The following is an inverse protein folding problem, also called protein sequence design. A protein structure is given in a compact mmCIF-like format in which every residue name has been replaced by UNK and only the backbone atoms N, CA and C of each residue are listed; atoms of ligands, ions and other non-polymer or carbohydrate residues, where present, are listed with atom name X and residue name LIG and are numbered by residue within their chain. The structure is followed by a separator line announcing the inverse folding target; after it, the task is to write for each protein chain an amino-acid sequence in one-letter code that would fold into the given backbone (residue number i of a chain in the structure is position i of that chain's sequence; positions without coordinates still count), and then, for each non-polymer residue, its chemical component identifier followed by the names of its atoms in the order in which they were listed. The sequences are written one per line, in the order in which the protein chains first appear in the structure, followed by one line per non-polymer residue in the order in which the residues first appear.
data_IF_784754189868
#
_entry.id   IF_784754189868
#
_cell.length_a   1.000
_cell.length_b   1.000
_cell.length_c   1.000
_cell.angle_alpha   90.00
_cell.angle_beta   90.00
_cell.angle_gamma   90.00
#
_symmetry.space_group_name_H-M   'P 1'
#
loop_
_entity.id
_entity.type
_entity.pdbx_description
1 polymer ?
#
# COMPACT_ATOMS: atom_id res chain seq x y z
N UNK A 1 -11.80 -4.81 21.96
CA UNK A 1 -11.78 -3.23 22.60
C UNK A 1 -11.15 -2.23 22.32
N UNK A 2 -11.47 -1.67 20.99
CA UNK A 2 -10.45 -0.62 20.35
C UNK A 2 -9.91 0.47 21.29
N UNK A 3 -8.47 0.73 21.80
CA UNK A 3 -7.49 1.60 22.43
C UNK A 3 -8.16 3.11 22.41
N UNK A 4 -8.48 3.53 23.40
CA UNK A 4 -9.65 5.04 23.63
C UNK A 4 -8.43 5.89 22.35
N UNK A 5 -8.97 6.34 21.54
CA UNK A 5 -8.44 7.62 21.08
C UNK A 5 -9.00 9.32 21.39
N UNK A 6 -8.21 10.02 22.09
CA UNK A 6 -8.89 11.16 22.30
C UNK A 6 -8.92 12.17 20.98
N UNK A 7 -10.33 12.21 20.36
CA UNK A 7 -10.75 13.15 19.39
C UNK A 7 -10.21 14.35 19.70
N UNK A 8 -9.23 14.75 18.95
CA UNK A 8 -8.84 16.33 18.81
C UNK A 8 -9.24 16.44 17.16
N UNK A 9 -10.03 18.17 17.63
CA UNK A 9 -10.53 18.78 16.70
C UNK A 9 -10.21 18.44 15.03
N UNK A 10 -10.42 18.16 13.96
CA UNK A 10 -9.61 18.03 12.70
C UNK A 10 -9.03 19.26 12.32
N UNK A 11 -7.51 19.21 12.56
CA UNK A 11 -7.07 20.21 11.16
C UNK A 11 -7.64 20.35 10.35
N UNK A 12 -8.21 20.89 9.47
CA UNK A 12 -8.27 20.75 7.92
C UNK A 12 -6.60 20.84 7.70
N UNK A 13 -6.75 19.83 6.42
CA UNK A 13 -5.25 19.36 6.36
C UNK A 13 -5.23 20.24 5.32
N UNK A 14 -4.45 20.96 5.22
CA UNK A 14 -3.67 22.02 4.27
C UNK A 14 -3.33 21.23 2.98
N UNK A 15 -3.81 21.21 1.96
CA UNK A 15 -3.05 19.81 0.49
C UNK A 15 -1.80 20.41 0.81
N UNK A 16 -1.25 19.72 0.75
CA UNK A 16 0.61 19.32 0.89
C UNK A 16 0.88 20.10 -0.47
N UNK A 17 2.27 20.58 -0.69
CA UNK A 17 3.18 21.39 -1.71
C UNK A 17 3.66 20.13 -2.35
N UNK A 18 3.69 19.71 -3.93
CA UNK A 18 4.39 19.17 -3.99
C UNK A 18 6.18 19.08 -3.96
N UNK A 19 7.47 18.18 -3.78
CA UNK A 19 8.17 18.29 -3.22
C UNK A 19 8.77 18.74 -2.17
N UNK A 20 8.04 18.77 -1.28
CA UNK A 20 8.34 19.71 -0.03
C UNK A 20 8.40 18.82 1.14
N UNK A 21 9.10 18.74 2.12
CA UNK A 21 8.68 18.33 3.80
C UNK A 21 7.68 18.81 4.34
N UNK A 22 7.19 17.92 4.60
CA UNK A 22 5.85 18.20 5.66
C UNK A 22 6.02 17.41 6.76
N UNK A 23 6.22 17.94 8.13
CA UNK A 23 6.25 17.71 9.80
C UNK A 23 4.92 16.99 9.62
N UNK A 24 4.06 16.03 9.65
CA UNK A 24 2.94 14.81 9.76
C UNK A 24 2.85 15.04 11.61
N UNK A 25 3.88 14.36 11.99
CA UNK A 25 3.90 14.30 13.49
C UNK A 25 5.46 14.55 13.76
N UNK A 26 5.75 14.40 15.21
CA UNK A 26 6.91 14.16 16.06
C UNK A 26 7.97 13.28 14.65
N UNK A 27 9.20 13.35 14.41
CA UNK A 27 10.08 12.96 14.02
C UNK A 27 9.64 12.10 12.24
N UNK A 28 8.63 12.40 12.10
CA UNK A 28 7.73 11.65 10.76
C UNK A 28 7.71 12.95 9.54
N UNK A 29 8.15 13.07 8.63
CA UNK A 29 7.69 13.82 7.66
C UNK A 29 6.62 13.07 6.29
N UNK A 30 6.43 13.64 5.38
CA UNK A 30 5.73 12.88 4.09
C UNK A 30 6.26 14.30 3.36
N UNK A 31 6.23 13.79 2.21
CA UNK A 31 6.08 14.34 0.89
C UNK A 31 5.56 13.80 -0.46
N UNK A 32 4.84 15.00 -1.40
CA UNK A 32 3.73 14.45 -2.06
C UNK A 32 4.54 14.88 -3.46
N UNK A 33 4.32 14.13 -4.47
CA UNK A 33 4.97 13.94 -5.34
C UNK A 33 4.07 13.87 -6.54
N UNK A 34 4.06 14.68 -8.13
CA UNK A 34 3.17 14.23 -9.24
C UNK A 34 3.31 12.74 -9.55
N UNK A 35 2.33 12.18 -10.03
CA UNK A 35 2.27 10.78 -10.64
C UNK A 35 1.26 11.10 -11.63
N UNK A 36 1.39 10.91 -13.39
CA UNK A 36 0.12 11.14 -13.89
C UNK A 36 0.21 9.66 -14.67
N UNK A 37 -1.82 9.55 -14.23
CA UNK A 37 -2.01 7.94 -14.93
C UNK A 37 -2.43 8.84 -15.99
N UNK A 38 -2.38 8.03 -17.34
CA UNK A 38 -3.19 8.10 -18.50
C UNK A 38 -2.68 9.21 -19.26
N UNK A 39 -1.42 9.71 -18.98
CA UNK A 39 -0.39 11.48 -19.14
C UNK A 39 -1.19 12.50 -18.81
N UNK A 40 -2.07 12.50 -18.15
CA UNK A 40 -3.25 13.55 -17.96
C UNK A 40 -3.89 13.79 -16.64
N UNK A 41 -4.35 12.61 -16.19
CA UNK A 41 -4.53 13.04 -14.71
C UNK A 41 -3.65 12.58 -13.38
N UNK A 42 -3.30 13.81 -13.04
CA UNK A 42 -2.42 13.66 -11.72
C UNK A 42 -2.55 13.03 -10.64
N UNK A 43 -2.66 11.64 -10.28
CA UNK A 43 -3.02 11.39 -9.41
C UNK A 43 -2.23 11.39 -7.90
N UNK A 44 -1.15 11.71 -8.15
CA UNK A 44 -0.19 12.07 -7.29
C UNK A 44 0.72 10.91 -6.59
N UNK A 45 1.87 10.69 -5.80
CA UNK A 45 2.77 9.91 -5.65
C UNK A 45 3.21 10.38 -3.89
N UNK A 46 4.08 9.50 -2.83
CA UNK A 46 4.39 9.71 -1.69
C UNK A 46 5.89 9.11 -1.48
N UNK A 47 6.51 10.08 -0.45
CA UNK A 47 7.86 9.46 0.37
C UNK A 47 7.46 10.01 1.32
N UNK A 48 8.12 9.27 2.79
CA UNK A 48 7.88 10.01 3.48
C UNK A 48 9.42 9.09 4.36
N UNK A 49 9.81 10.09 5.41
CA UNK A 49 10.73 10.07 6.02
C UNK A 49 10.82 9.88 7.40
N UNK A 50 11.16 9.00 8.33
CA UNK A 50 11.11 8.81 9.64
C UNK A 50 12.70 8.95 10.20
N UNK A 51 12.97 9.83 11.25
CA UNK A 51 13.81 10.15 12.55
C UNK A 51 13.62 9.37 13.45
N UNK A 52 14.62 7.88 13.60
CA UNK A 52 14.64 7.34 14.65
C UNK A 52 15.03 7.73 15.92
N UNK A 53 15.22 7.12 17.05
CA UNK A 53 15.43 7.00 18.33
C UNK A 53 17.13 7.19 18.14
N UNK A 54 18.09 6.88 17.59
CA UNK A 54 19.19 6.99 17.57
C UNK A 54 19.75 8.25 15.92
N UNK A 55 18.98 9.09 15.83
CA UNK A 55 19.42 9.78 15.16
C UNK A 55 19.45 9.87 13.90
N UNK A 56 19.26 9.04 13.22
CA UNK A 56 19.32 8.76 11.65
C UNK A 56 17.75 8.24 11.20
N UNK A 57 17.90 8.09 9.60
CA UNK A 57 16.79 8.76 9.24
C UNK A 57 16.08 6.97 8.29
N UNK A 58 14.98 6.51 8.11
CA UNK A 58 14.70 5.93 7.19
C UNK A 58 13.43 6.57 6.24
N UNK A 59 13.90 6.08 4.63
CA UNK A 59 13.15 6.78 3.93
C UNK A 59 11.80 5.69 3.17
N UNK A 60 10.95 5.88 3.24
CA UNK A 60 10.19 5.07 2.91
C UNK A 60 9.17 5.63 1.66
N UNK A 61 9.51 4.91 0.38
CA UNK A 61 9.34 4.49 -0.83
C UNK A 61 10.19 5.73 -1.49
N UNK A 62 10.14 6.62 -2.83
CA UNK A 62 11.10 7.27 -3.36
C UNK A 62 9.57 7.82 -4.37
N UNK A 63 10.17 9.26 -4.31
CA UNK A 63 9.65 9.74 -5.28
C UNK A 63 10.81 10.83 -5.95
N UNK A 64 10.16 11.52 -7.55
CA UNK A 64 11.17 11.89 -8.30
C UNK A 64 11.50 13.75 -7.35
N UNK A 65 12.55 13.95 -7.41
CA UNK A 65 12.89 15.05 -6.60
C UNK A 65 13.36 16.00 -7.36
N UNK A 66 12.88 17.00 -7.18
CA UNK A 66 13.64 18.26 -7.44
C UNK A 66 14.13 19.07 -6.74
N UNK A 67 15.33 20.02 -7.38
CA UNK A 67 16.94 20.66 -6.60
C UNK A 67 16.22 21.21 -4.80
N UNK A 68 14.80 21.60 -4.91
CA UNK A 68 14.35 21.96 -3.54
C UNK A 68 14.66 20.76 -2.84
N UNK A 69 13.57 20.12 -3.03
CA UNK A 69 13.33 18.42 -2.38
C UNK A 69 14.95 17.91 -1.77
N UNK A 70 15.29 17.78 -2.36
CA UNK A 70 17.30 17.48 -2.45
C UNK A 70 17.59 17.85 -1.35
N UNK A 71 17.88 19.54 -1.64
CA UNK A 71 18.19 20.20 -0.58
C UNK A 71 17.57 20.13 0.83
N UNK A 72 16.20 19.82 0.76
CA UNK A 72 15.96 19.96 2.25
C UNK A 72 16.42 18.41 2.75
N UNK A 73 16.39 17.41 1.84
CA UNK A 73 16.73 16.18 2.24
C UNK A 73 18.38 16.09 2.71
N UNK A 74 19.02 16.85 2.32
CA UNK A 74 20.32 16.89 2.14
C UNK A 74 20.70 17.69 3.72
N UNK A 75 19.65 18.73 3.81
CA UNK A 75 19.87 18.98 5.17
C UNK A 75 19.66 18.49 6.39
N UNK A 76 18.45 17.71 6.56
CA UNK A 76 17.77 17.07 7.38
C UNK A 76 18.82 15.71 7.53
N UNK A 77 19.57 14.87 6.35
CA UNK A 77 19.81 14.03 7.16
C UNK A 77 21.61 14.02 6.46
N UNK A 78 22.17 14.98 6.96
CA UNK A 78 23.78 15.48 6.30
C UNK A 78 24.14 15.07 5.13
N UNK A 79 23.73 15.28 4.17
CA UNK A 79 23.90 15.12 2.87
C UNK A 79 23.72 13.53 2.44
N UNK A 80 22.54 12.45 3.54
CA UNK A 80 22.57 11.57 3.30
C UNK A 80 23.37 10.68 3.90
N UNK A 81 24.23 11.04 5.02
CA UNK A 81 25.12 9.67 5.42
C UNK A 81 24.08 9.73 6.31
N UNK A 82 23.03 10.23 6.88
CA UNK A 82 22.36 9.70 8.17
C UNK A 82 21.43 8.91 7.33
N UNK A 83 20.93 8.50 6.92
CA UNK A 83 20.11 7.77 6.00
C UNK A 83 20.60 6.47 6.16
N UNK A 84 20.35 5.59 7.53
CA UNK A 84 20.11 4.46 7.50
C UNK A 84 19.58 3.44 6.47
N UNK A 85 18.46 3.12 6.23
CA UNK A 85 17.77 2.90 4.83
C UNK A 85 17.12 3.57 4.30
N UNK A 86 16.68 2.99 2.65
CA UNK A 86 16.09 3.05 1.94
C UNK A 86 14.85 2.18 1.57
N UNK A 87 13.34 2.28 1.80
CA UNK A 87 12.36 1.17 2.08
C UNK A 87 11.56 1.17 0.74
N UNK A 88 11.47 -0.14 0.06
CA UNK A 88 10.35 0.33 -1.06
C UNK A 88 9.10 -0.82 -0.62
N UNK A 89 8.35 -0.02 -0.20
CA UNK A 89 6.95 -0.78 0.79
C UNK A 89 5.91 -1.29 -1.08
N UNK A 90 5.50 -0.43 -1.87
CA UNK A 90 4.76 -1.45 -2.54
C UNK A 90 5.59 -1.71 -3.97
N UNK A 91 4.78 -2.96 -4.46
CA UNK A 91 5.86 -3.87 -5.41
C UNK A 91 5.51 -2.73 -6.92
N UNK A 92 4.98 -1.98 -7.04
CA UNK A 92 4.89 -1.26 -8.13
C UNK A 92 5.15 0.68 -8.16
N UNK A 93 5.76 0.55 -6.94
CA UNK A 93 6.46 2.18 -6.71
C UNK A 93 7.46 2.25 -7.33
N UNK A 94 8.26 1.84 -8.60
CA UNK A 94 9.80 1.50 -8.70
C UNK A 94 10.22 2.90 -9.67
N UNK A 95 9.30 3.79 -10.32
CA UNK A 95 10.21 4.47 -11.21
C UNK A 95 11.10 5.68 -10.32
N UNK A 96 11.21 5.72 -9.43
CA UNK A 96 12.10 6.68 -8.58
C UNK A 96 12.90 6.38 -7.96
N UNK A 97 12.95 5.34 -7.60
CA UNK A 97 14.23 4.27 -6.90
C UNK A 97 15.15 4.48 -7.29
N UNK A 98 15.80 4.35 -8.91
CA UNK A 98 17.02 4.67 -9.27
C UNK A 98 17.58 5.92 -9.39
N UNK A 99 16.49 7.01 -9.40
CA UNK A 99 17.35 8.14 -9.75
C UNK A 99 17.90 8.82 -8.51
N UNK A 100 16.84 8.14 -6.75
CA UNK A 100 16.84 8.26 -5.87
C UNK A 100 18.32 7.45 -5.21
N UNK A 101 18.81 6.48 -5.56
CA UNK A 101 19.97 5.85 -5.49
C UNK A 101 21.10 6.25 -6.03
N UNK A 102 21.28 7.43 -7.00
CA UNK A 102 22.21 7.67 -7.89
C UNK A 102 22.44 9.26 -6.86
N UNK A 103 21.21 9.45 -6.16
CA UNK A 103 21.53 10.95 -5.05
C UNK A 103 22.29 10.07 -4.07
N UNK A 104 21.62 9.02 -3.02
CA UNK A 104 22.18 8.68 -2.36
C UNK A 104 22.57 7.01 -2.08
N UNK A 105 23.86 7.15 -3.01
CA UNK A 105 24.86 5.74 -2.94
C UNK A 105 24.84 4.98 -1.93
N UNK A 106 25.35 5.63 -0.31
CA UNK A 106 25.39 4.99 0.68
C UNK A 106 25.19 4.32 1.55
N UNK A 107 23.46 4.43 1.15
CA UNK A 107 22.30 3.67 2.02
C UNK A 107 22.07 2.44 1.69
N UNK A 108 21.58 1.69 2.55
CA UNK A 108 21.13 0.45 2.54
C UNK A 108 19.80 0.48 1.65
N UNK A 109 19.58 -0.43 0.80
CA UNK A 109 17.86 -0.13 -0.05
C UNK A 109 17.72 -1.63 0.32
N UNK A 110 16.24 -1.59 0.96
CA UNK A 110 15.33 -2.73 1.08
C UNK A 110 14.06 -2.73 0.22
N UNK A 111 13.39 -4.04 -0.10
CA UNK A 111 12.23 -3.57 -1.16
C UNK A 111 11.60 -5.41 -0.93
N UNK A 112 9.98 -5.23 -1.76
CA UNK A 112 9.85 -6.16 -2.22
C UNK A 112 10.04 -7.05 -2.60
N UNK A 113 9.63 -8.40 -2.84
CA UNK A 113 10.86 -9.16 -3.71
C UNK A 113 10.33 -8.87 -5.05
N UNK A 114 9.45 -8.40 -5.81
CA UNK A 114 8.91 -7.38 -6.68
C UNK A 114 10.38 -6.09 -7.12
N UNK A 115 10.58 -5.27 -6.26
CA UNK A 115 11.61 -4.85 -6.50
C UNK A 115 13.42 -5.29 -6.51
N UNK A 116 13.84 -6.33 -6.15
CA UNK A 116 14.95 -7.15 -6.15
C UNK A 116 14.70 -7.53 -7.65
N UNK A 117 13.57 -8.45 -8.29
CA UNK A 117 13.67 -9.22 -9.37
C UNK A 117 13.87 -7.86 -10.36
N UNK A 118 13.82 -6.63 -10.58
CA UNK A 118 12.67 -5.69 -11.64
C UNK A 118 13.84 -4.34 -11.33
N UNK A 119 14.41 -4.17 -10.56
CA UNK A 119 15.47 -2.93 -10.05
C UNK A 119 16.90 -3.53 -9.98
N UNK A 120 17.40 -4.18 -11.06
CA UNK A 120 18.69 -4.97 -11.22
C UNK A 120 20.22 -4.19 -10.44
N UNK A 121 19.77 -2.81 -10.98
CA UNK A 121 21.67 -2.07 -10.58
C UNK A 121 20.92 -1.19 -9.67
N UNK A 122 20.45 -1.89 -8.78
CA UNK A 122 20.32 -1.54 -7.08
C UNK A 122 20.56 -2.58 -5.94
N UNK A 123 21.69 -2.63 -5.41
CA UNK A 123 22.28 -3.86 -4.64
C UNK A 123 21.38 -3.56 -3.50
N UNK A 124 20.18 -4.25 -3.61
CA UNK A 124 19.34 -4.47 -2.26
C UNK A 124 20.25 -5.20 -0.95
N UNK A 125 19.76 -4.93 -0.02
CA UNK A 125 20.40 -5.15 1.32
C UNK A 125 18.95 -6.52 1.95
N UNK A 126 18.43 -6.12 1.32
CA UNK A 126 17.36 -7.33 1.99
C UNK A 126 15.36 -7.05 1.26
N UNK A 127 14.73 -8.01 1.40
CA UNK A 127 13.84 -8.35 1.11
C UNK A 127 12.64 -8.46 2.17
N UNK A 128 11.54 -7.29 2.09
CA UNK A 128 10.56 -7.16 2.71
C UNK A 128 9.75 -7.73 3.02
N UNK A 129 9.69 -8.98 1.82
CA UNK A 129 8.76 -10.53 2.68
C UNK A 129 9.59 -11.15 3.73
N UNK A 130 11.32 -11.22 4.06
CA UNK A 130 11.11 -11.48 5.32
C UNK A 130 11.00 -10.61 6.42
N UNK A 131 10.38 -11.32 7.24
CA UNK A 131 9.87 -11.10 8.62
C UNK A 131 11.37 -10.49 9.59
N UNK A 132 12.08 -10.87 9.28
CA UNK A 132 13.51 -10.57 10.06
C UNK A 132 13.65 -9.41 9.37
N UNK A 133 14.25 -8.70 8.58
CA UNK A 133 14.51 -7.46 7.60
C UNK A 133 13.00 -6.33 7.98
N UNK A 134 12.37 -6.76 8.31
CA UNK A 134 11.15 -5.96 8.55
C UNK A 134 10.67 -5.56 10.25
N UNK A 135 11.71 -6.65 10.81
CA UNK A 135 11.86 -5.79 12.44
C UNK A 135 13.24 -5.06 12.24
N UNK A 136 14.39 -4.81 11.97
CA UNK A 136 15.35 -4.52 12.28
C UNK A 136 15.06 -2.86 12.80
N UNK A 137 13.94 -2.16 12.57
CA UNK A 137 13.65 -1.14 13.39
C UNK A 137 12.55 -0.90 14.23
N UNK A 138 12.35 -2.13 14.87
CA UNK A 138 11.40 -1.81 16.24
C UNK A 138 12.18 -1.87 17.21
N UNK A 139 11.60 -1.08 18.22
CA UNK A 139 10.26 -0.45 18.32
C UNK A 139 9.77 0.62 17.23
N UNK A 140 10.83 1.69 16.58
CA UNK A 140 10.57 2.87 16.20
C UNK A 140 10.15 3.03 15.20
N UNK A 141 10.20 1.84 14.11
CA UNK A 141 9.48 1.03 13.09
C UNK A 141 8.70 0.17 13.09
N UNK A 142 7.10 0.08 12.95
CA UNK A 142 6.94 -1.39 12.77
C UNK A 142 6.02 -1.86 11.58
N UNK A 143 6.44 -2.97 10.33
CA UNK A 143 5.71 -3.06 9.10
C UNK A 143 5.79 -4.48 9.08
N UNK A 144 4.14 -4.30 8.65
CA UNK A 144 2.93 -5.47 8.55
C UNK A 144 2.51 -5.78 6.89
N UNK A 145 2.69 -7.28 6.40
CA UNK A 145 2.03 -6.95 4.93
C UNK A 145 0.58 -7.63 5.37
N UNK A 146 -0.18 -7.49 4.85
CA UNK A 146 -1.65 -7.93 4.24
C UNK A 146 -1.57 -8.95 4.16
N UNK A 147 -2.60 -9.81 5.17
CA UNK A 147 -3.10 -11.32 4.30
C UNK A 147 -3.94 -11.02 3.61
N UNK A 148 -4.35 -12.46 2.55
CA UNK A 148 -5.66 -12.54 2.10
C UNK A 148 -5.36 -12.08 0.66
N UNK A 149 -4.01 -11.98 0.43
CA UNK A 149 -3.71 -11.07 -1.17
C UNK A 149 -2.48 -11.43 -1.20
N UNK A 150 -2.00 -11.54 -2.91
CA UNK A 150 -1.01 -11.77 -3.54
C UNK A 150 0.38 -10.32 -3.01
N UNK A 151 1.39 -10.83 -2.64
CA UNK A 151 2.53 -9.83 -2.23
C UNK A 151 3.69 -9.96 -2.89
N UNK A 152 4.17 -11.23 -3.29
CA UNK A 152 5.40 -11.24 -3.88
C UNK A 152 5.69 -10.97 -5.59
N UNK A 153 4.41 -11.49 -6.10
CA UNK A 153 4.52 -11.30 -7.45
C UNK A 153 2.65 -11.37 -7.61
N UNK A 154 2.46 -9.89 -7.53
CA UNK A 154 0.73 -9.64 -7.55
C UNK A 154 0.53 -9.71 -9.22
N UNK A 155 -1.02 -10.53 -9.36
CA UNK A 155 -1.04 -10.46 -11.01
C UNK A 155 -2.53 -9.91 -11.29
N UNK A 156 -2.89 -9.96 -12.22
CA UNK A 156 -1.86 -9.08 -13.38
C UNK A 156 -1.48 -8.00 -13.21
N UNK A 157 0.30 -7.70 -13.24
CA UNK A 157 0.78 -6.21 -12.89
C UNK A 157 0.10 -4.65 -13.95
N UNK A 158 -0.96 -5.29 -14.44
CA UNK A 158 -1.36 -4.10 -15.23
C UNK A 158 -2.84 -3.32 -13.89
N UNK A 159 -3.26 -4.39 -13.29
CA UNK A 159 -4.15 -3.67 -12.27
C UNK A 159 -4.54 -4.36 -10.62
N UNK A 160 -2.96 -5.59 -10.72
CA UNK A 160 -2.95 -5.53 -9.55
C UNK A 160 -2.05 -5.02 -8.22
N UNK A 161 -2.51 -3.59 -7.66
CA UNK A 161 -2.07 -3.08 -7.23
C UNK A 161 -2.51 -2.75 -5.67
N UNK A 162 -2.85 -3.98 -5.09
CA UNK A 162 -3.83 -4.26 -4.15
C UNK A 162 -3.10 -3.10 -3.00
N UNK A 163 -1.96 -4.01 -2.32
CA UNK A 163 -1.18 -4.80 -1.38
C UNK A 163 0.33 -3.87 -1.60
N UNK A 164 0.59 -3.11 -0.23
CA UNK A 164 1.78 -2.73 0.11
C UNK A 164 1.75 -3.09 1.58
N UNK A 165 3.30 -2.93 1.48
CA UNK A 165 3.88 -3.08 3.42
C UNK A 165 3.45 -2.10 3.90
N UNK A 166 2.25 -2.13 5.30
CA UNK A 166 2.33 -1.05 6.28
C UNK A 166 3.10 -1.00 7.21
N UNK A 167 3.81 0.98 7.01
CA UNK A 167 4.87 0.69 8.06
C UNK A 167 4.16 1.91 8.74
N UNK A 168 4.22 1.49 10.13
CA UNK A 168 3.76 2.34 11.43
C UNK A 168 4.85 2.84 11.90
N UNK A 169 4.99 4.22 12.81
CA UNK A 169 5.86 5.01 13.32
C UNK A 169 5.31 5.96 14.64
N UNK A 170 5.04 4.45 15.68
CA UNK A 170 4.58 4.80 17.04
C UNK A 170 4.82 6.55 17.61
N UNK A 171 5.73 7.05 17.62
CA UNK A 171 5.95 8.22 18.30
C UNK A 171 5.48 9.10 17.51
N UNK A 172 5.00 9.24 16.38
CA UNK A 172 4.00 10.24 15.28
C UNK A 172 3.05 9.75 15.24
N UNK A 173 2.34 8.60 15.84
CA UNK A 173 1.16 7.72 15.41
C UNK A 173 0.71 7.72 13.58
N UNK A 174 1.58 7.95 13.05
CA UNK A 174 1.21 7.80 11.56
C UNK A 174 1.70 6.23 10.84
N UNK A 175 0.46 6.58 9.92
CA UNK A 175 0.42 4.77 9.29
C UNK A 175 0.71 5.46 7.59
N UNK A 176 1.68 4.65 7.43
CA UNK A 176 2.06 4.86 5.63
C UNK A 176 1.33 3.35 5.07
N UNK A 177 0.51 3.40 3.91
CA UNK A 177 -0.18 2.16 3.35
C UNK A 177 -0.01 2.52 1.85
N UNK A 178 0.40 3.24 1.17
CA UNK A 178 0.39 3.59 -0.39
C UNK A 178 -0.81 3.12 -0.91
N UNK A 179 -0.97 2.05 -1.66
CA UNK A 179 -2.30 1.63 -2.49
C UNK A 179 -3.11 1.22 -1.73
N UNK A 180 -2.72 0.39 -1.23
CA UNK A 180 -4.29 -0.55 0.11
C UNK A 180 -5.20 0.56 0.31
N UNK A 181 -5.10 1.42 0.97
CA UNK A 181 -5.87 2.39 1.43
C UNK A 181 -6.07 3.81 0.68
N UNK A 182 -6.77 4.38 -0.03
CA UNK A 182 -6.77 5.97 -0.60
C UNK A 182 -7.79 6.47 0.38
N UNK A 183 -7.00 7.86 0.13
CA UNK A 183 -7.77 8.78 0.60
C UNK A 183 -8.01 10.00 0.37
N UNK A 184 -9.04 10.26 -0.93
CA UNK A 184 -9.78 11.21 -1.56
C UNK A 184 -9.97 12.85 -0.72
N UNK A 185 -8.71 13.89 0.03
CA UNK A 185 -9.18 14.94 0.59
C UNK A 185 -9.61 16.15 -0.44
N UNK A 186 -9.12 16.14 -1.32
CA UNK A 186 -10.01 17.21 -2.37
C UNK A 186 -10.19 16.26 -3.67
N UNK A 187 -10.93 15.69 -4.17
CA UNK A 187 -11.08 14.95 -5.71
C UNK A 187 -11.52 15.77 -6.35
N UNK A 188 -10.62 16.16 -7.57
CA UNK A 188 -11.10 16.39 -9.08
C UNK A 188 -11.84 16.66 -9.09
N UNK A 189 -12.82 17.57 -10.03
CA UNK A 189 -14.08 17.77 -10.29
C UNK A 189 -14.60 16.79 -11.02
N UNK A 190 -14.21 15.87 -11.42
CA UNK A 190 -14.17 14.66 -12.64
C UNK A 190 -14.91 13.53 -11.88
N UNK A 191 -13.76 13.26 -10.87
CA UNK A 191 -13.92 12.24 -9.60
C UNK A 191 -15.26 12.53 -8.80
N UNK A 192 -15.35 13.78 -8.30
CA UNK A 192 -16.57 13.77 -7.73
C UNK A 192 -18.23 13.91 -8.36
N UNK A 193 -17.75 14.08 -9.63
CA UNK A 193 -19.13 13.37 -10.03
C UNK A 193 -19.10 11.72 -10.66
N UNK A 194 -18.16 11.34 -10.21
CA UNK A 194 -18.01 9.77 -10.10
C UNK A 194 -18.67 8.98 -8.88
N UNK A 195 -18.55 10.01 -7.92
CA UNK A 195 -19.01 9.69 -6.33
C UNK A 195 -18.26 9.66 -5.15
N UNK A 196 -16.84 10.07 -6.11
CA UNK A 196 -15.49 10.40 -4.60
C UNK A 196 -15.99 11.42 -4.02
N UNK A 197 -16.03 11.37 -2.66
CA UNK A 197 -16.43 12.56 -2.08
C UNK A 197 -15.36 12.91 -1.30
N UNK A 198 -15.04 14.50 -1.06
CA UNK A 198 -14.53 14.65 -0.18
C UNK A 198 -14.43 14.33 1.26
N UNK A 199 -13.04 14.25 1.79
CA UNK A 199 -12.52 13.29 3.11
C UNK A 199 -12.52 12.06 3.07
N UNK A 200 -13.11 10.89 2.02
CA UNK A 200 -13.68 9.94 1.98
C UNK A 200 -12.41 8.71 1.64
N UNK A 201 -12.29 7.66 2.80
CA UNK A 201 -11.44 6.59 2.63
C UNK A 201 -12.35 5.62 1.76
N UNK A 202 -11.14 5.06 0.50
CA UNK A 202 -11.34 3.81 0.43
C UNK A 202 -10.23 2.84 0.25
N UNK A 203 -10.53 1.51 0.13
CA UNK A 203 -9.64 0.43 -0.46
C UNK A 203 -9.07 0.63 -1.86
N UNK A 204 -8.13 0.19 -2.62
CA UNK A 204 -7.91 0.30 -3.26
C UNK A 204 -8.72 -0.48 -4.86
N UNK A 205 -9.61 0.01 -5.94
CA UNK A 205 -10.12 -0.72 -6.57
C UNK A 205 -9.62 -2.01 -7.02
N UNK A 206 -8.68 -2.23 -7.20
CA UNK A 206 -8.25 -3.63 -7.30
C UNK A 206 -8.49 -4.68 -6.28
N UNK A 207 -9.63 -4.43 -5.06
CA UNK A 207 -9.62 -5.69 -4.15
C UNK A 207 -11.23 -5.81 -4.77
N UNK A 208 -11.52 -5.51 -5.64
CA UNK A 208 -13.32 -6.11 -6.44
C UNK A 208 -12.73 -6.72 -7.29
N UNK A 209 -10.91 -7.12 -7.76
CA UNK A 209 -10.81 -7.73 -9.02
C UNK A 209 -9.99 -8.55 -8.88
N UNK A 210 -8.19 -8.57 -8.56
CA UNK A 210 -7.43 -9.36 -8.23
C UNK A 210 -6.72 -8.55 -7.04
N UNK A 211 -6.86 -8.03 -6.56
CA UNK A 211 -6.44 -7.86 -5.06
C UNK A 211 -6.60 -9.11 -4.01
N UNK A 212 -7.02 -9.32 -4.11
CA UNK A 212 -7.80 -10.91 -2.85
C UNK A 212 -7.37 -11.89 -3.43
N UNK A 213 -6.82 -12.95 -2.93
CA UNK A 213 -6.87 -14.11 -3.38
C UNK A 213 -8.26 -14.77 -3.93
N UNK A 214 -8.08 -15.61 -4.96
CA UNK A 214 -9.43 -15.95 -5.90
C UNK A 214 -10.36 -17.38 -5.07
N UNK A 215 -10.03 -16.94 -3.35
CA UNK A 215 -10.89 -17.67 -2.32
C UNK A 215 -12.25 -17.58 -1.86
N UNK A 216 -12.73 -18.62 -1.29
CA UNK A 216 -14.00 -17.62 -0.73
C UNK A 216 -13.66 -16.93 0.85
N UNK A 217 -12.79 -17.49 1.19
CA UNK A 217 -11.99 -17.02 2.83
C UNK A 217 -11.23 -15.71 2.62
N UNK A 218 -10.29 -15.43 1.61
CA UNK A 218 -9.60 -14.36 1.28
C UNK A 218 -10.21 -13.29 1.42
N UNK A 219 -11.58 -12.31 1.85
CA UNK A 219 -12.07 -11.15 2.23
C UNK A 219 -12.03 -11.33 3.31
N UNK A 220 -11.99 -12.41 4.29
CA UNK A 220 -12.03 -12.35 5.80
C UNK A 220 -11.01 -12.36 6.19
N UNK A 221 -9.75 -13.63 5.71
CA UNK A 221 -8.22 -13.09 6.22
C UNK A 221 -8.30 -11.50 6.29
N UNK A 222 -7.89 -11.23 4.80
CA UNK A 222 -8.20 -9.56 5.49
C UNK A 222 -8.83 -8.54 5.94
N UNK A 223 -9.55 -8.95 6.07
CA UNK A 223 -10.49 -7.99 7.51
C UNK A 223 -9.73 -8.53 8.42
N UNK A 224 -9.88 -9.15 8.88
CA UNK A 224 -9.36 -9.93 10.55
C UNK A 224 -7.70 -9.80 10.50
N UNK A 225 -7.30 -9.86 9.49
CA UNK A 225 -5.67 -9.05 9.80
C UNK A 225 -5.95 -7.20 9.78
N UNK A 226 -6.77 -6.45 8.95
CA UNK A 226 -7.38 -5.41 9.21
C UNK A 226 -7.26 -4.76 10.72
N UNK A 227 -8.13 -6.04 11.08
CA UNK A 227 -8.48 -6.14 12.83
C UNK A 227 -7.45 -6.01 13.67
N UNK A 228 -6.38 -6.88 13.10
CA UNK A 228 -5.11 -7.07 14.28
C UNK A 228 -4.62 -5.72 14.23
N UNK A 229 -4.36 -5.04 13.16
CA UNK A 229 -3.72 -3.61 12.93
C UNK A 229 -4.28 -2.67 13.61
N UNK A 230 -5.80 -2.52 13.53
CA UNK A 230 -6.52 -1.74 14.75
C UNK A 230 -6.88 -1.98 16.16
N UNK A 231 -5.96 -3.08 16.36
CA UNK A 231 -5.96 -3.66 17.91
C UNK A 231 -4.90 -3.53 18.59
N UNK A 232 -3.61 -3.53 17.35
CA UNK A 232 -2.34 -3.33 18.20
C UNK A 232 -1.81 -2.07 17.81
N UNK A 233 -1.89 -1.32 16.90
CA UNK A 233 -1.52 0.11 16.62
C UNK A 233 -2.60 1.06 16.79
N UNK A 234 -2.31 2.36 17.44
CA UNK A 234 -3.05 3.45 17.49
C UNK A 234 -2.33 4.43 16.74
N UNK A 235 -2.84 5.06 15.58
CA UNK A 235 -2.45 5.92 14.52
C UNK A 235 -4.16 7.31 14.57
N UNK A 236 -3.04 8.44 14.36
CA UNK A 236 -3.90 9.96 14.61
C UNK A 236 -4.07 9.82 12.78
N UNK A 237 -2.52 9.67 11.62
CA UNK A 237 -2.58 10.30 10.45
C UNK A 237 -2.13 8.84 10.08
N UNK A 238 -2.83 9.41 8.65
CA UNK A 238 -2.61 7.95 7.26
C UNK A 238 -2.06 8.67 6.00
N UNK A 239 -1.12 8.29 5.85
CA UNK A 239 0.14 8.58 4.30
C UNK A 239 -0.52 7.57 3.49
N UNK A 240 -1.42 7.94 2.21
CA UNK A 240 -1.88 7.24 0.85
C UNK A 240 -0.91 7.67 -0.34
N UNK A 241 -0.98 6.67 -0.72
CA UNK A 241 -0.31 6.65 -2.06
C UNK A 241 -0.44 8.16 -3.06
N UNK A 242 -1.60 7.96 -3.47
CA UNK A 242 -2.72 9.09 -4.51
C UNK A 242 -3.36 9.90 -3.13
N UNK A 243 -4.18 10.74 -3.91
CA UNK A 243 -5.04 11.61 -3.32
C UNK A 243 -5.10 12.51 -2.12
N UNK A 244 -3.73 12.17 -1.13
CA UNK A 244 -3.45 12.61 0.37
C UNK A 244 -2.93 12.22 1.50
N UNK A 245 -3.24 13.07 2.45
CA UNK A 245 -2.86 12.32 3.59
C UNK A 245 -3.90 12.61 4.34
N UNK A 246 -4.47 11.89 5.30
CA UNK A 246 -5.31 12.49 6.39
C UNK A 246 -4.49 12.40 7.69
N UNK A 247 -4.70 13.61 8.67
CA UNK A 247 -4.22 14.29 9.66
C UNK A 247 -5.28 14.23 10.69
N UNK A 248 -4.91 13.72 11.56
CA UNK A 248 -5.52 13.12 12.52
C UNK A 248 -7.00 12.57 12.73
N UNK A 249 -7.58 11.66 13.47
CA UNK A 249 -9.14 10.89 13.55
C UNK A 249 -8.85 9.29 12.37
N UNK A 250 -7.54 9.70 11.88
CA UNK A 250 -7.56 8.44 10.46
C UNK A 250 -8.09 6.98 11.76
N UNK A 251 -7.37 6.95 12.50
CA UNK A 251 -7.95 5.39 13.49
C UNK A 251 -9.47 5.10 13.18
N UNK A 252 -10.36 6.40 13.60
CA UNK A 252 -11.90 5.60 13.14
C UNK A 252 -12.45 5.72 12.01
N UNK A 253 -11.60 6.17 10.96
CA UNK A 253 -11.99 6.56 9.53
C UNK A 253 -11.85 4.97 8.87
N UNK A 254 -10.63 4.60 9.41
CA UNK A 254 -10.13 3.57 9.09
C UNK A 254 -11.36 2.22 9.47
N UNK A 255 -11.98 2.24 10.87
CA UNK A 255 -13.02 1.19 11.26
C UNK A 255 -14.18 1.54 10.75
N UNK A 256 -14.10 2.79 10.31
CA UNK A 256 -15.56 3.32 9.39
C UNK A 256 -15.62 2.59 7.98
N UNK A 257 -14.47 2.66 7.38
CA UNK A 257 -14.31 2.01 5.94
C UNK A 257 -14.00 0.38 6.68
N UNK A 258 -13.55 -0.05 6.99
CA UNK A 258 -13.99 -1.14 7.26
C UNK A 258 -15.17 -2.19 7.76
N UNK A 259 -15.95 -1.62 8.44
CA UNK A 259 -17.34 -2.11 8.53
C UNK A 259 -18.01 -1.58 7.21
N UNK A 260 -17.95 -0.57 6.53
CA UNK A 260 -18.51 0.12 5.75
C UNK A 260 -18.23 -1.14 4.53
N UNK A 261 -17.19 -1.85 4.36
CA UNK A 261 -16.93 -2.65 3.36
C UNK A 261 -17.06 -4.41 3.64
N UNK A 262 -17.60 -4.53 5.20
CA UNK A 262 -17.86 -5.70 5.33
C UNK A 262 -19.75 -6.70 3.99
N UNK A 263 -20.10 -5.66 3.80
CA UNK A 263 -20.93 -5.94 2.14
C UNK A 263 -20.54 -6.54 1.03
N UNK A 264 -18.96 -5.94 0.97
CA UNK A 264 -18.19 -6.52 0.09
C UNK A 264 -17.55 -7.20 0.08
N UNK A 265 -17.12 -7.85 0.99
CA UNK A 265 -16.25 -8.53 1.73
C UNK A 265 -17.11 -10.38 1.69
N UNK A 266 -18.54 -10.43 1.53
CA UNK A 266 -19.68 -11.06 1.84
C UNK A 266 -20.00 -11.18 0.35
N UNK A 267 -20.24 -10.26 -0.52
CA UNK A 267 -20.26 -10.63 -1.91
C UNK A 267 -19.17 -11.20 -2.78
N UNK A 268 -17.83 -10.79 -2.52
CA UNK A 268 -16.45 -10.95 -3.10
C UNK A 268 -16.42 -12.91 -2.65
N UNK A 269 -16.51 -13.16 -1.62
CA UNK A 269 -16.64 -14.50 -0.74
C UNK A 269 -17.60 -15.63 -1.36
N UNK A 270 -18.52 -15.35 -1.38
CA UNK A 270 -20.03 -15.96 -2.27
C UNK A 270 -19.70 -15.81 -3.84
N UNK A 271 -19.32 -15.12 -4.33
CA UNK A 271 -18.60 -15.04 -5.62
C UNK A 271 -17.55 -16.13 -5.96
N UNK A 272 -16.53 -16.12 -5.33
CA UNK A 272 -15.13 -17.09 -5.43
C UNK A 272 -15.71 -18.66 -4.26
N UNK A 273 -16.90 -18.38 -3.98
CA UNK A 273 -17.34 -20.30 -4.18
C UNK A 273 -18.32 -20.47 -4.41
N UNK A 274 -19.05 -19.63 -5.57
CA UNK A 274 -19.59 -20.32 -6.77
C UNK A 274 -18.97 -20.65 -7.73
N UNK A 275 -18.00 -20.14 -8.08
CA UNK A 275 -16.46 -20.05 -9.31
C UNK A 275 -16.13 -21.64 -8.77
N UNK A 276 -16.09 -21.68 -7.60
CA UNK A 276 -15.62 -22.67 -7.51
C UNK A 276 -16.17 -24.14 -7.66
N UNK A 277 -17.28 -24.58 -7.93
CA UNK A 277 -18.09 -24.98 -8.49
C UNK A 277 -18.73 -25.28 -9.34
N UNK A 278 -18.53 -24.12 -10.11
CA UNK A 278 -18.68 -24.40 -11.57
C UNK A 278 -17.62 -24.47 -12.65
N UNK A 279 -16.41 -24.89 -11.69
CA UNK A 279 -15.55 -25.33 -12.59
C UNK A 279 -15.11 -26.87 -11.85
N UNK A 280 -16.41 -27.41 -11.45
CA UNK A 280 -16.13 -28.59 -10.85
C UNK A 280 -17.41 -29.53 -11.37
N UNK A 281 -18.02 -28.69 -12.31
CA UNK A 281 -19.13 -29.36 -12.85
C UNK A 281 -18.64 -30.37 -13.98
N UNK A 282 -18.61 -32.09 -14.36
CA UNK A 282 -17.96 -32.58 -15.75
C UNK A 282 -18.64 -32.11 -16.37
N UNK A 283 -17.03 -32.38 -17.56
CA UNK A 283 -17.49 -32.27 -18.89
C UNK A 283 -17.98 -32.85 -19.30
N UNK A 284 -19.37 -32.89 -19.40
CA UNK A 284 -19.75 -34.09 -20.21
C UNK A 284 -19.52 -34.27 -22.00
N UNK A 285 -18.76 -34.84 -21.74
CA UNK A 285 -17.92 -35.74 -22.89
C UNK A 285 -18.77 -36.86 -23.45
N UNK A 286 -19.87 -36.42 -24.05
CA UNK A 286 -20.92 -37.62 -24.48
C UNK A 286 -19.55 -38.40 -25.12
N UNK A 287 -19.07 -39.01 -25.64
CA UNK A 287 -18.39 -40.08 -26.52
C UNK A 287 -19.61 -40.73 -26.80
N UNK A 288 -20.11 -40.63 -27.94
CA UNK A 288 -20.96 -41.62 -28.93
C UNK A 288 -19.99 -42.79 -28.99
N UNK A 289 -20.49 -43.53 -27.92
CA UNK A 289 -19.83 -44.82 -28.55
C UNK A 289 -20.65 -45.20 -29.56
N UNK A 290 -20.20 -45.50 -30.72
CA UNK A 290 -20.25 -46.44 -32.03
C UNK A 290 -20.06 -47.97 -31.78
N UNK A 291 -21.45 -48.42 -31.09
CA UNK A 291 -21.96 -49.16 -30.90
C UNK A 291 -22.25 -50.02 -32.24
N UNK A 292 -20.48 -50.74 -33.07
CA UNK A 292 -20.68 -51.70 -34.21
C UNK A 292 -21.52 -52.45 -34.08
N UNK A 293 -22.88 -52.95 -34.22
CA UNK A 293 -23.16 -54.17 -34.72
C UNK A 293 -23.15 -54.61 -36.22
N UNK A 294 -22.76 -55.56 -36.74
CA UNK A 294 -22.88 -56.72 -37.24
C UNK A 294 -22.07 -57.79 -37.49
N UNK A 295 -22.21 -58.42 -37.28
CA UNK A 295 -21.70 -60.07 -37.76
C UNK A 295 -21.46 -60.20 -38.87
N UNK A 296 -20.13 -61.38 -39.26
CA UNK A 296 -20.09 -62.14 -40.43
C UNK A 296 -20.41 -61.70 -41.67
N UNK A 297 -19.08 -61.67 -42.27
CA UNK A 297 -18.95 -62.12 -43.63
C UNK A 297 -17.49 -61.26 -44.06
#
# INVERSE_FOLDING_TARGET
MYPAVLARTPNTARKLDKNKLYLIGPNFWNVRGRFKCLKVIDIETQMSIIQLRNGKFLVIDTINMNNRLRQEIDNLTNNGDNIEAVIGTHPFHTLSFTAFYKAYPKAAYYGTPRHLRRLTEIPWAGDLQDRSVRKKWEPDVEMRIPAGAEFINPQPESTNHFISVFVYHPTSQTLHVDDTIMYAEKPGFLLRILGCKHGSMAFHPSIKTSGLYPTCDAPYVFRDWMRTVLCDWCFENICCAHMGVKIGGAFLDVVTLLNNTEPLFAKLSEQNNKKRFENVKPSNNQSNMNVSGNECG
#
